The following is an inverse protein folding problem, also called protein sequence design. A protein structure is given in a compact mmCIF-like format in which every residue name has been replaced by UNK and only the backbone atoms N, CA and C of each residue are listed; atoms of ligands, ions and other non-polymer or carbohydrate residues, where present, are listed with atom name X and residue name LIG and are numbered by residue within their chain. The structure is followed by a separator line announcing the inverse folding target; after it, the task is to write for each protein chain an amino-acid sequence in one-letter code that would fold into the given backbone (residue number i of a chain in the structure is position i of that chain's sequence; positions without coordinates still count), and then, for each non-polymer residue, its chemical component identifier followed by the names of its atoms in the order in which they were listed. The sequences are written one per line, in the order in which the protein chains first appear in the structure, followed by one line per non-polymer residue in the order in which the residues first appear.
data_IF_261110896757
#
_entry.id   IF_261110896757
#
_cell.length_a   1.000
_cell.length_b   1.000
_cell.length_c   1.000
_cell.angle_alpha   90.00
_cell.angle_beta   90.00
_cell.angle_gamma   90.00
#
_symmetry.space_group_name_H-M   'P 1'
#
loop_
_entity.id
_entity.type
_entity.pdbx_description
1 polymer ?
#
# COMPACT_ATOMS: atom_id res chain seq x y z
N UNK A 1 78.64 9.04 4.55
CA UNK A 1 79.16 9.60 3.57
C UNK A 1 79.16 8.29 2.72
N UNK A 2 78.09 8.49 1.85
CA UNK A 2 78.10 8.11 0.25
C UNK A 2 77.20 9.05 -0.23
N UNK A 3 77.68 9.61 -1.52
CA UNK A 3 77.02 10.79 -2.80
C UNK A 3 75.60 10.05 -3.37
N UNK A 4 74.22 10.55 -3.45
CA UNK A 4 74.16 10.73 -4.42
C UNK A 4 74.43 9.95 -6.22
N UNK A 5 73.29 9.36 -6.74
CA UNK A 5 73.02 9.78 -8.24
C UNK A 5 71.89 8.95 -8.90
N UNK A 6 71.43 9.91 -9.47
CA UNK A 6 70.06 9.43 -10.32
C UNK A 6 69.07 10.87 -9.79
N UNK A 7 68.06 10.95 -11.24
CA UNK A 7 68.11 10.94 -12.46
C UNK A 7 66.75 11.78 -13.28
N UNK A 8 67.54 13.04 -14.21
CA UNK A 8 66.87 14.11 -14.12
C UNK A 8 65.43 13.27 -15.23
N UNK A 9 64.44 14.02 -14.75
CA UNK A 9 63.22 13.63 -15.55
C UNK A 9 62.40 14.86 -15.71
N UNK A 10 62.60 14.89 -17.07
CA UNK A 10 61.88 16.37 -17.98
C UNK A 10 60.55 16.41 -17.55
N UNK A 11 60.30 17.97 -17.05
CA UNK A 11 59.33 18.16 -16.64
C UNK A 11 58.46 18.80 -18.70
N UNK A 12 57.66 17.87 -18.86
CA UNK A 12 56.62 17.93 -19.70
C UNK A 12 54.86 18.93 -19.69
N UNK A 13 55.04 20.34 -19.99
CA UNK A 13 54.31 20.85 -19.70
C UNK A 13 53.09 20.37 -20.66
N UNK A 14 51.84 19.87 -20.17
CA UNK A 14 50.98 19.44 -20.70
C UNK A 14 49.32 20.45 -20.52
N UNK A 15 49.95 20.69 -22.16
CA UNK A 15 48.73 22.13 -22.52
C UNK A 15 47.61 22.09 -22.35
N UNK A 16 47.03 22.28 -21.73
CA UNK A 16 45.30 22.73 -21.42
C UNK A 16 44.68 22.58 -22.63
N UNK A 17 44.05 22.17 -23.47
CA UNK A 17 43.09 21.98 -24.13
C UNK A 17 41.78 21.90 -23.32
N UNK A 18 41.15 23.25 -23.44
CA UNK A 18 40.29 23.61 -23.11
C UNK A 18 38.38 23.06 -24.22
N UNK A 19 38.55 21.84 -23.41
CA UNK A 19 36.74 21.36 -24.08
C UNK A 19 36.00 22.00 -23.95
N UNK A 20 34.75 22.66 -25.33
CA UNK A 20 33.99 23.64 -24.85
C UNK A 20 33.12 22.79 -24.05
N UNK A 21 32.39 23.72 -23.26
CA UNK A 21 31.05 23.35 -22.33
C UNK A 21 30.39 23.01 -23.28
N UNK A 22 29.41 21.72 -23.43
CA UNK A 22 28.04 22.37 -23.40
C UNK A 22 26.75 23.03 -23.01
N UNK A 23 26.70 23.75 -23.79
CA UNK A 23 25.19 25.51 -23.87
C UNK A 23 24.04 24.08 -23.23
N UNK A 24 23.56 24.30 -22.07
CA UNK A 24 22.18 23.43 -21.80
C UNK A 24 21.13 23.88 -23.45
N UNK A 25 20.89 22.38 -23.73
CA UNK A 25 19.26 22.61 -24.55
C UNK A 25 18.38 23.28 -23.71
N UNK A 26 17.99 24.20 -24.22
CA UNK A 26 17.17 24.86 -23.86
C UNK A 26 15.83 23.69 -24.75
N UNK A 27 14.94 23.12 -23.95
CA UNK A 27 13.99 22.38 -24.40
C UNK A 27 12.71 23.65 -24.51
N UNK A 28 12.62 23.68 -25.87
CA UNK A 28 11.56 24.39 -26.17
C UNK A 28 10.29 23.65 -26.01
N UNK A 29 9.79 23.63 -24.97
CA UNK A 29 7.94 22.82 -25.08
C UNK A 29 7.18 23.31 -25.92
N UNK A 30 7.15 22.55 -27.09
CA UNK A 30 6.21 22.77 -27.85
C UNK A 30 4.61 22.76 -27.37
N UNK A 31 3.97 23.30 -26.89
CA UNK A 31 2.36 23.65 -26.80
C UNK A 31 1.89 23.06 -27.44
N UNK A 32 1.49 21.42 -27.56
CA UNK A 32 0.48 20.80 -27.96
C UNK A 32 -0.44 21.36 -28.49
N UNK A 33 -0.40 22.68 -29.40
CA UNK A 33 -1.87 23.00 -29.66
C UNK A 33 -2.78 21.17 -30.42
N UNK A 34 -3.89 20.98 -29.71
CA UNK A 34 -4.73 19.58 -30.20
C UNK A 34 -5.18 20.19 -31.24
N UNK A 35 -5.34 20.20 -32.49
CA UNK A 35 -6.17 19.60 -33.03
C UNK A 35 -7.40 18.94 -33.06
N UNK A 36 -8.18 20.11 -33.24
CA UNK A 36 -10.03 19.41 -32.98
C UNK A 36 -9.79 18.11 -33.85
N UNK A 37 -10.09 17.17 -33.55
CA UNK A 37 -10.98 16.23 -34.18
C UNK A 37 -12.06 16.00 -34.45
N UNK A 38 -12.96 16.77 -35.59
CA UNK A 38 -14.16 16.61 -35.38
C UNK A 38 -14.30 14.94 -35.40
N UNK A 39 -15.27 14.53 -34.43
CA UNK A 39 -15.86 13.66 -34.66
C UNK A 39 -17.36 13.40 -35.01
N UNK A 40 -17.48 13.35 -35.94
CA UNK A 40 -19.28 12.71 -36.19
C UNK A 40 -19.58 12.28 -34.90
N UNK A 41 -20.98 12.91 -34.23
CA UNK A 41 -21.69 11.93 -33.73
C UNK A 41 -22.79 12.01 -33.81
N UNK A 42 -22.68 9.99 -34.29
CA UNK A 42 -23.17 9.43 -33.81
C UNK A 42 -23.90 9.75 -32.66
N UNK A 43 -25.35 9.88 -32.62
CA UNK A 43 -26.29 10.07 -31.29
C UNK A 43 -26.30 8.82 -30.60
N UNK A 44 -25.55 8.90 -29.33
CA UNK A 44 -25.56 8.15 -28.38
C UNK A 44 -26.38 8.63 -27.59
N UNK A 45 -27.73 7.76 -27.34
CA UNK A 45 -28.60 7.88 -25.67
C UNK A 45 -27.97 8.65 -24.95
N UNK A 46 -28.18 10.00 -24.32
CA UNK A 46 -27.83 9.95 -23.27
C UNK A 46 -28.41 9.21 -22.05
N UNK A 47 -28.17 8.10 -21.90
CA UNK A 47 -28.76 7.96 -19.88
C UNK A 47 -28.72 8.96 -19.53
N UNK A 48 -29.97 9.37 -18.40
CA UNK A 48 -29.73 10.23 -17.15
C UNK A 48 -28.64 9.63 -16.39
N UNK A 49 -28.21 10.13 -15.91
CA UNK A 49 -27.18 10.25 -14.35
C UNK A 49 -28.22 9.58 -13.73
N UNK A 50 -27.91 8.16 -13.37
CA UNK A 50 -29.00 7.42 -12.43
C UNK A 50 -28.79 8.05 -10.82
N UNK A 51 -29.40 9.06 -10.28
CA UNK A 51 -29.49 9.75 -9.38
C UNK A 51 -29.60 8.35 -8.24
N UNK A 52 -28.46 8.17 -7.73
CA UNK A 52 -28.78 6.84 -6.40
C UNK A 52 -28.97 8.10 -5.72
N UNK A 53 -30.32 7.56 -4.14
CA UNK A 53 -31.00 8.37 -3.44
C UNK A 53 -29.65 8.37 -2.74
N UNK A 54 -29.95 10.28 -2.59
CA UNK A 54 -28.88 9.69 -1.32
C UNK A 54 -29.31 9.70 0.57
N UNK A 55 -28.62 8.75 0.52
CA UNK A 55 -28.54 8.07 2.06
C UNK A 55 -28.61 9.32 3.23
N UNK A 56 -29.98 9.08 3.82
CA UNK A 56 -29.53 10.04 5.39
C UNK A 56 -28.89 10.36 6.33
N UNK A 57 -28.70 11.11 6.75
CA UNK A 57 -27.71 11.56 7.95
C UNK A 57 -27.85 9.88 9.04
N UNK A 58 -28.66 9.85 9.64
CA UNK A 58 -28.96 8.61 10.43
C UNK A 58 -28.13 7.87 9.79
N UNK A 59 -28.39 6.84 8.57
CA UNK A 59 -28.22 6.05 7.95
C UNK A 59 -26.60 6.08 7.83
N UNK A 60 -26.00 6.95 7.54
CA UNK A 60 -24.76 7.79 7.74
C UNK A 60 -24.01 7.33 8.97
N UNK A 61 -24.33 7.74 10.02
CA UNK A 61 -24.41 7.52 11.07
C UNK A 61 -24.19 6.13 11.65
N UNK A 62 -25.03 5.14 11.41
CA UNK A 62 -25.36 3.60 11.28
C UNK A 62 -24.18 2.99 10.77
N UNK A 63 -23.85 3.66 9.39
CA UNK A 63 -22.70 2.36 9.03
C UNK A 63 -21.35 2.96 9.40
N UNK A 64 -20.93 4.22 10.21
CA UNK A 64 -19.96 4.72 10.21
C UNK A 64 -19.84 4.05 11.61
N UNK A 65 -20.62 4.19 12.65
CA UNK A 65 -20.34 3.26 13.85
C UNK A 65 -20.58 1.43 13.63
N UNK A 66 -20.79 1.03 12.67
CA UNK A 66 -20.41 -0.41 12.39
C UNK A 66 -18.56 -0.49 12.00
N UNK A 67 -18.06 0.86 11.21
CA UNK A 67 -17.00 0.12 10.69
C UNK A 67 -16.22 0.81 11.89
N UNK A 68 -16.46 1.91 12.72
CA UNK A 68 -15.41 2.55 14.33
C UNK A 68 -15.65 1.16 14.66
N UNK A 69 -16.64 0.53 15.31
CA UNK A 69 -16.56 -0.90 15.93
C UNK A 69 -15.49 -1.58 15.77
N UNK A 70 -15.48 -2.00 14.30
CA UNK A 70 -14.90 -3.16 13.78
C UNK A 70 -13.24 -2.94 13.99
N UNK A 71 -13.17 -1.34 13.62
CA UNK A 71 -11.73 -1.11 13.95
C UNK A 71 -11.15 -0.94 14.95
N UNK A 72 -11.91 -0.29 16.02
CA UNK A 72 -11.63 -0.49 17.66
C UNK A 72 -11.59 -1.90 18.27
N UNK A 73 -12.19 -2.49 17.44
CA UNK A 73 -12.07 -4.18 17.96
C UNK A 73 -10.82 -5.10 17.85
N UNK A 74 -10.63 -4.91 16.02
CA UNK A 74 -9.49 -5.12 16.13
C UNK A 74 -7.87 -4.63 16.16
N UNK A 75 -8.48 -3.59 16.37
CA UNK A 75 -7.11 -2.50 16.45
C UNK A 75 -6.80 -1.80 18.07
N UNK A 76 -7.89 -2.62 19.22
CA UNK A 76 -7.45 -2.67 20.49
C UNK A 76 -6.01 -1.76 21.22
N UNK A 77 -6.28 -0.93 21.62
CA UNK A 77 -6.34 -0.18 22.52
C UNK A 77 -7.27 1.13 21.76
N UNK A 78 -7.12 1.36 20.87
CA UNK A 78 -7.20 2.56 19.90
C UNK A 78 -8.66 2.62 18.96
N UNK A 79 -8.85 4.17 19.43
CA UNK A 79 -10.13 4.61 18.74
C UNK A 79 -10.08 5.96 17.93
N UNK A 80 -10.86 4.86 17.00
CA UNK A 80 -11.03 5.48 15.54
C UNK A 80 -11.86 6.40 15.48
N UNK A 81 -11.35 8.03 14.73
CA UNK A 81 -13.08 8.89 14.70
C UNK A 81 -13.76 8.40 13.17
N UNK A 82 -14.82 8.39 13.09
CA UNK A 82 -16.11 8.25 12.42
C UNK A 82 -15.57 8.80 11.23
N UNK A 83 -15.00 9.71 10.83
CA UNK A 83 -14.23 9.91 9.63
C UNK A 83 -13.77 9.29 9.35
N UNK A 84 -12.23 8.91 10.16
CA UNK A 84 -10.99 8.51 9.39
C UNK A 84 -11.42 7.14 9.06
N UNK A 85 -12.41 6.11 10.20
CA UNK A 85 -13.22 4.60 9.99
C UNK A 85 -13.58 4.59 8.32
N UNK A 86 -14.16 5.34 8.55
CA UNK A 86 -15.22 5.54 6.99
C UNK A 86 -14.32 5.70 5.72
N UNK A 87 -12.99 6.79 5.78
CA UNK A 87 -12.07 6.67 4.83
C UNK A 87 -11.31 5.25 4.52
N UNK A 88 -10.76 4.83 5.61
CA UNK A 88 -10.11 3.49 5.35
C UNK A 88 -10.50 2.44 5.00
N UNK A 89 -12.19 2.23 5.10
CA UNK A 89 -13.08 1.20 4.92
C UNK A 89 -13.74 1.41 3.76
N UNK A 90 -13.52 2.68 3.22
CA UNK A 90 -14.01 2.88 1.62
C UNK A 90 -13.18 2.93 0.67
N UNK A 91 -13.47 1.99 -0.53
CA UNK A 91 -12.07 1.68 -2.13
C UNK A 91 -13.09 2.74 -3.14
N UNK A 92 -12.44 3.04 -3.72
CA UNK A 92 -12.68 4.26 -5.04
C UNK A 92 -13.62 3.52 -5.78
N UNK A 93 -13.84 2.28 -5.69
CA UNK A 93 -14.87 1.04 -6.63
C UNK A 93 -16.69 2.17 -6.19
N UNK A 94 -16.11 1.74 -5.08
CA UNK A 94 -17.56 2.21 -4.37
C UNK A 94 -18.11 3.37 -4.47
N UNK A 95 -19.57 3.72 -4.61
CA UNK A 95 -20.66 4.47 -4.69
C UNK A 95 -20.27 5.99 -3.93
N UNK A 96 -20.30 5.80 -2.75
CA UNK A 96 -19.57 6.32 -0.95
C UNK A 96 -18.45 6.96 -1.75
N UNK A 97 -17.18 6.56 -2.32
CA UNK A 97 -15.78 6.69 -3.21
C UNK A 97 -15.94 8.08 -3.10
N UNK A 98 -16.79 8.82 -3.38
CA UNK A 98 -17.39 10.21 -4.24
C UNK A 98 -17.14 11.58 -2.96
N UNK A 99 -17.67 11.26 -1.70
CA UNK A 99 -17.37 11.58 -0.76
C UNK A 99 -16.06 11.27 0.03
N UNK A 100 -15.44 9.99 0.20
CA UNK A 100 -14.51 9.51 1.27
C UNK A 100 -13.87 8.16 0.60
N UNK A 101 -12.89 8.17 0.29
CA UNK A 101 -12.19 6.67 -0.01
C UNK A 101 -10.74 6.72 0.16
N UNK A 102 -10.20 5.54 0.17
CA UNK A 102 -9.01 5.28 1.29
C UNK A 102 -7.94 5.86 0.58
N UNK A 103 -7.82 6.10 -0.80
CA UNK A 103 -6.40 6.04 -1.87
C UNK A 103 -5.01 7.12 -1.51
N UNK A 104 -5.78 8.19 -0.70
CA UNK A 104 -4.66 9.08 -0.07
C UNK A 104 -3.93 8.66 1.45
N UNK A 105 -4.75 7.22 2.35
CA UNK A 105 -4.19 6.89 2.92
C UNK A 105 -3.13 5.35 2.89
N UNK A 106 -3.99 5.04 1.96
CA UNK A 106 -2.96 3.70 1.32
C UNK A 106 -1.99 4.72 0.74
N UNK A 107 -1.86 5.29 0.14
CA UNK A 107 -0.52 5.44 -0.44
C UNK A 107 0.44 6.41 0.58
N UNK A 108 -0.08 6.65 1.85
CA UNK A 108 0.67 7.11 3.28
C UNK A 108 0.91 5.84 3.51
N UNK A 109 0.48 5.03 3.62
CA UNK A 109 0.49 3.47 4.12
C UNK A 109 1.52 2.59 3.79
N UNK A 110 1.84 2.70 2.11
CA UNK A 110 2.48 1.60 1.14
C UNK A 110 4.05 2.15 1.61
N UNK A 111 3.92 3.77 1.84
CA UNK A 111 5.30 4.48 2.85
C UNK A 111 5.59 3.75 3.61
N UNK A 112 4.94 3.94 4.50
CA UNK A 112 5.04 3.44 5.92
C UNK A 112 5.92 2.40 6.06
N UNK A 113 5.02 1.40 5.17
CA UNK A 113 4.95 -0.36 5.55
C UNK A 113 6.38 -0.48 4.88
N UNK A 114 7.13 0.35 3.46
CA UNK A 114 8.33 0.19 2.89
C UNK A 114 9.12 0.56 3.78
N UNK A 115 9.26 1.95 4.31
CA UNK A 115 10.36 2.12 5.67
C UNK A 115 10.54 1.35 6.58
N UNK A 116 9.68 0.87 7.23
CA UNK A 116 9.66 -0.20 8.49
C UNK A 116 10.03 -1.54 7.58
N UNK A 117 9.82 -2.06 6.86
CA UNK A 117 10.51 -3.37 6.29
C UNK A 117 12.04 -3.08 5.68
N UNK A 118 12.21 -1.55 5.57
CA UNK A 118 13.73 -1.10 5.09
C UNK A 118 14.72 -1.15 6.20
N UNK A 119 13.66 -0.64 7.87
CA UNK A 119 14.20 -0.57 8.68
C UNK A 119 14.73 -1.70 9.37
N UNK A 120 14.01 -2.60 9.24
CA UNK A 120 13.83 -3.74 10.19
C UNK A 120 14.98 -4.56 9.11
N UNK A 121 14.94 -4.74 8.34
CA UNK A 121 16.07 -5.78 7.23
C UNK A 121 17.32 -4.64 7.65
N UNK A 122 17.61 -3.79 7.76
CA UNK A 122 18.62 -2.82 7.71
C UNK A 122 19.36 -3.34 9.77
N UNK A 123 18.24 -3.59 10.51
CA UNK A 123 18.64 -3.96 12.04
C UNK A 123 19.07 -5.42 11.99
N UNK A 124 18.30 -6.14 10.59
CA UNK A 124 18.90 -8.01 11.00
C UNK A 124 20.25 -8.48 10.77
N UNK A 125 20.54 -8.98 12.08
CA UNK A 125 21.57 -9.95 11.89
C UNK A 125 21.94 -11.22 10.67
N UNK A 126 20.53 -11.00 9.95
CA UNK A 126 20.67 -12.16 8.59
C UNK A 126 20.87 -11.42 7.17
N UNK A 127 21.19 -10.12 7.45
CA UNK A 127 21.44 -9.14 6.40
C UNK A 127 22.70 -9.51 5.55
N UNK A 128 22.82 -9.73 4.62
CA UNK A 128 23.66 -10.31 3.50
C UNK A 128 24.30 -9.07 2.29
N UNK A 129 25.06 -8.87 1.92
CA UNK A 129 25.61 -7.66 0.96
C UNK A 129 24.65 -8.07 -0.18
N UNK A 130 25.02 -9.24 -0.69
CA UNK A 130 23.88 -9.81 -1.95
C UNK A 130 22.39 -9.66 -1.38
N UNK A 131 21.97 -9.23 -0.90
CA UNK A 131 20.36 -9.30 -0.87
C UNK A 131 20.20 -8.10 -1.50
N UNK A 132 19.50 -8.21 -2.75
CA UNK A 132 18.18 -7.25 -2.84
C UNK A 132 17.32 -6.77 -2.94
N UNK A 133 17.22 -5.19 -1.70
CA UNK A 133 16.24 -4.48 -0.81
C UNK A 133 14.85 -4.44 -2.10
N UNK A 134 15.21 -4.39 -3.44
CA UNK A 134 14.07 -3.49 -4.04
C UNK A 134 13.23 -4.94 -4.34
N UNK A 135 13.75 -6.26 -4.64
CA UNK A 135 13.17 -7.57 -4.92
C UNK A 135 12.60 -7.84 -3.36
N UNK A 136 12.97 -7.51 -2.15
CA UNK A 136 12.69 -7.98 -0.87
C UNK A 136 11.53 -7.17 -0.84
N UNK A 137 11.05 -6.17 -0.95
CA UNK A 137 9.97 -5.21 -0.98
C UNK A 137 8.71 -5.40 -1.61
N UNK A 138 9.14 -5.76 -3.03
CA UNK A 138 8.39 -5.67 -4.17
C UNK A 138 7.59 -7.74 -3.80
N UNK A 139 8.17 -8.22 -3.02
CA UNK A 139 7.50 -9.33 -3.05
C UNK A 139 6.87 -9.53 -1.34
N UNK A 140 7.42 -8.79 0.09
CA UNK A 140 6.96 -8.72 1.09
C UNK A 140 6.04 -8.01 0.84
N UNK A 141 5.88 -6.53 0.03
CA UNK A 141 5.00 -6.10 0.49
C UNK A 141 4.24 -5.76 -0.97
N UNK A 142 4.45 -6.55 -2.06
CA UNK A 142 2.84 -6.75 -2.96
C UNK A 142 1.33 -6.71 -2.21
N UNK A 143 0.78 -5.77 -2.83
CA UNK A 143 -0.44 -5.40 -2.39
C UNK A 143 -1.35 -6.74 -3.02
N UNK A 144 -1.10 -7.58 -3.59
CA UNK A 144 -1.89 -8.80 -3.64
C UNK A 144 -1.45 -10.02 -2.22
N UNK A 145 -0.68 -9.70 -2.26
CA UNK A 145 -0.09 -10.44 -0.70
C UNK A 145 -0.67 -9.98 1.02
N UNK A 146 -0.68 -8.64 0.50
CA UNK A 146 -1.06 -8.01 1.82
C UNK A 146 -2.80 -8.32 2.03
N UNK A 147 -3.38 -7.86 1.15
CA UNK A 147 -4.87 -8.36 0.67
C UNK A 147 -4.82 -9.85 1.39
N UNK A 148 -4.49 -11.10 0.44
CA UNK A 148 -4.27 -12.26 0.74
C UNK A 148 -4.13 -12.87 2.11
N UNK A 149 -3.38 -12.53 2.88
CA UNK A 149 -2.62 -12.80 3.97
C UNK A 149 -2.60 -11.92 5.08
N UNK A 150 -2.90 -10.53 5.34
CA UNK A 150 -2.64 -9.75 6.15
C UNK A 150 -4.19 -9.69 6.68
N UNK A 151 -5.07 -9.08 5.13
CA UNK A 151 -6.64 -8.71 5.68
C UNK A 151 -7.69 -9.64 5.83
N UNK A 152 -7.31 -10.89 5.68
CA UNK A 152 -8.53 -11.76 6.12
C UNK A 152 -8.13 -12.10 7.77
N UNK A 153 -6.99 -11.91 8.55
CA UNK A 153 -6.64 -11.52 9.70
C UNK A 153 -6.97 -10.28 10.43
N UNK A 154 -7.44 -9.65 9.84
CA UNK A 154 -8.30 -8.32 10.48
C UNK A 154 -9.37 -8.53 9.84
N UNK A 155 -10.12 -9.36 9.33
CA UNK A 155 -11.60 -9.62 9.16
C UNK A 155 -12.23 -8.76 7.60
N UNK A 156 -11.14 -7.64 7.25
CA UNK A 156 -11.43 -6.16 6.21
C UNK A 156 -12.71 -6.22 5.68
N UNK A 157 -12.24 -8.16 4.28
CA UNK A 157 -13.55 -8.00 3.32
C UNK A 157 -15.04 -7.96 3.82
N UNK A 158 -15.14 -7.95 5.31
CA UNK A 158 -16.41 -8.12 6.30
C UNK A 158 -17.31 -6.67 6.33
N UNK A 159 -16.32 -5.57 6.49
CA UNK A 159 -17.13 -4.16 6.44
C UNK A 159 -16.37 -3.43 5.49
N UNK A 160 -15.63 -4.11 4.62
CA UNK A 160 -14.92 -3.02 3.44
C UNK A 160 -16.06 -2.60 2.33
N UNK A 161 -16.17 -1.54 2.13
CA UNK A 161 -16.81 -1.14 1.35
C UNK A 161 -15.86 -0.84 -0.51
N UNK A 162 -16.77 -1.80 -1.40
CA UNK A 162 -16.27 -1.85 -2.72
C UNK A 162 -16.99 -2.59 -3.72
N UNK A 163 -16.88 -2.44 -4.97
CA UNK A 163 -17.81 -3.30 -5.57
C UNK A 163 -16.87 -3.71 -6.36
N UNK A 164 -17.08 -5.48 -6.43
CA UNK A 164 -16.19 -6.29 -7.77
C UNK A 164 -16.07 -6.08 -9.16
N UNK A 165 -14.97 -5.92 -9.96
CA UNK A 165 -15.12 -6.23 -11.11
C UNK A 165 -15.17 -7.19 -11.63
N UNK A 166 -15.17 -7.73 -13.12
CA UNK A 166 -15.55 -8.65 -14.03
C UNK A 166 -16.72 -10.08 -13.36
N UNK A 167 -17.50 -9.28 -12.79
CA UNK A 167 -18.45 -10.38 -12.05
C UNK A 167 -20.37 -10.51 -12.68
N UNK A 168 -20.19 -9.50 -13.97
CA UNK A 168 -21.40 -9.63 -14.90
C UNK A 168 -22.49 -8.59 -13.65
N UNK A 169 -23.71 -9.30 -13.62
CA UNK A 169 -24.90 -8.65 -12.87
C UNK A 169 -24.52 -9.24 -11.35
N UNK A 170 -23.69 -9.46 -10.83
CA UNK A 170 -22.89 -9.49 -9.82
C UNK A 170 -22.46 -8.32 -9.49
N UNK A 171 -21.89 -7.42 -9.65
CA UNK A 171 -21.20 -6.07 -9.41
C UNK A 171 -21.75 -5.55 -8.93
N UNK A 172 -23.15 -5.47 -7.88
CA UNK A 172 -23.58 -5.17 -6.57
C UNK A 172 -22.44 -4.36 -6.22
N UNK A 173 -22.46 -3.04 -5.61
CA UNK A 173 -21.30 -2.57 -4.17
C UNK A 173 -21.98 -3.76 -2.96
N UNK A 174 -20.84 -3.47 -2.32
CA UNK A 174 -20.60 -4.65 -1.36
C UNK A 174 -20.33 -3.50 -0.10
N UNK A 175 -20.43 -3.95 1.73
CA UNK A 175 -20.39 -2.83 2.34
C UNK A 175 -20.72 -3.50 3.67
N UNK A 176 -21.03 -3.16 4.80
CA UNK A 176 -21.14 -3.75 5.94
C UNK A 176 -22.87 -4.25 6.34
N UNK A 177 -23.40 -3.96 5.02
CA UNK A 177 -25.03 -4.25 5.18
C UNK A 177 -25.28 -4.46 3.81
N UNK A 178 -24.36 -5.26 3.59
CA UNK A 178 -24.30 -6.13 2.06
C UNK A 178 -24.26 -7.40 2.61
N UNK A 179 -24.64 -8.46 2.47
CA UNK A 179 -23.95 -9.70 2.59
C UNK A 179 -22.94 -10.30 1.54
N UNK A 180 -22.62 -11.10 1.42
CA UNK A 180 -21.62 -11.46 0.42
C UNK A 180 -22.28 -12.48 -0.02
N UNK A 181 -22.40 -12.20 -1.75
CA UNK A 181 -23.06 -13.17 -2.20
C UNK A 181 -22.38 -14.67 -2.06
N UNK A 182 -22.98 -16.11 -1.85
CA UNK A 182 -22.49 -17.23 -1.65
C UNK A 182 -21.48 -17.50 -2.63
N UNK A 183 -21.56 -17.24 -4.01
CA UNK A 183 -20.31 -17.49 -5.12
C UNK A 183 -19.34 -17.21 -4.68
N UNK A 184 -19.13 -15.58 -4.14
CA UNK A 184 -18.09 -14.60 -3.72
C UNK A 184 -17.20 -14.75 -2.47
N UNK A 185 -17.85 -15.54 -1.67
CA UNK A 185 -17.81 -16.19 0.02
C UNK A 185 -16.91 -17.66 -0.61
N UNK A 186 -17.41 -17.99 -1.31
CA UNK A 186 -16.38 -19.53 -1.74
C UNK A 186 -15.80 -19.46 -3.02
N UNK A 187 -14.91 -18.75 -3.16
CA UNK A 187 -14.37 -17.86 -4.38
C UNK A 187 -12.58 -19.10 -4.00
N UNK A 188 -12.63 -19.85 -5.29
CA UNK A 188 -11.37 -20.26 -5.33
C UNK A 188 -10.00 -19.10 -5.62
N UNK A 189 -8.78 -19.46 -4.92
CA UNK A 189 -7.83 -18.65 -4.68
C UNK A 189 -7.44 -17.63 -6.07
N UNK A 190 -7.43 -18.40 -7.44
CA UNK A 190 -7.58 -17.77 -8.76
C UNK A 190 -8.77 -16.73 -9.01
N UNK A 191 -9.95 -17.33 -8.77
CA UNK A 191 -11.05 -16.75 -9.36
C UNK A 191 -10.96 -15.20 -7.73
N UNK A 192 -10.72 -15.34 -7.09
CA UNK A 192 -11.06 -14.26 -6.02
C UNK A 192 -9.73 -12.99 -6.30
N UNK A 193 -8.99 -13.25 -7.33
CA UNK A 193 -7.28 -12.71 -7.95
C UNK A 193 -8.37 -12.23 -9.35
N UNK A 194 -9.27 -12.74 -9.91
CA UNK A 194 -9.79 -12.08 -11.01
C UNK A 194 -10.10 -11.19 -11.10
N UNK A 195 -11.66 -11.03 -9.78
CA UNK A 195 -12.34 -10.33 -9.40
C UNK A 195 -11.68 -8.95 -9.15
N UNK A 196 -10.40 -8.86 -8.57
CA UNK A 196 -9.80 -7.93 -7.62
C UNK A 196 -9.61 -7.49 -6.20
N UNK A 197 -10.21 -8.85 -5.84
CA UNK A 197 -10.27 -8.81 -4.08
C UNK A 197 -9.20 -8.44 -3.63
N UNK A 198 -8.25 -9.46 -3.79
CA UNK A 198 -7.38 -9.56 -2.90
C UNK A 198 -6.32 -7.83 -2.85
N UNK A 199 -6.64 -7.23 -4.47
CA UNK A 199 -5.82 -6.02 -4.71
C UNK A 199 -6.48 -5.17 -3.73
N UNK A 200 -8.46 -4.76 -3.77
CA UNK A 200 -8.83 -4.11 -2.80
C UNK A 200 -8.74 -4.27 -1.51
N UNK A 201 -8.73 -5.21 -1.03
CA UNK A 201 -7.92 -5.95 0.36
C UNK A 201 -6.83 -5.12 0.96
N UNK A 202 -5.46 -5.58 0.06
CA UNK A 202 -4.13 -5.20 0.32
C UNK A 202 -4.43 -3.64 0.05
N UNK A 203 -5.19 -2.69 -0.90
CA UNK A 203 -5.35 -1.49 -0.42
C UNK A 203 -5.60 -1.10 0.93
N UNK A 204 -6.82 -1.81 1.63
CA UNK A 204 -7.77 -1.59 2.62
C UNK A 204 -6.12 -1.46 3.87
N UNK A 205 -5.73 -2.96 3.81
CA UNK A 205 -4.56 -2.60 4.51
C UNK A 205 -3.28 -1.54 4.35
N UNK A 206 -3.15 -1.46 3.28
CA UNK A 206 -2.46 -0.37 3.29
C UNK A 206 -2.77 0.98 4.00
N UNK A 207 -4.25 1.38 3.82
CA UNK A 207 -4.93 2.65 4.49
C UNK A 207 -5.33 2.31 5.64
N UNK A 208 -5.03 1.17 6.53
CA UNK A 208 -5.19 0.99 7.87
C UNK A 208 -4.11 1.38 8.29
N UNK A 209 -3.12 1.29 7.73
CA UNK A 209 -1.63 1.53 8.32
C UNK A 209 -1.56 3.16 8.10
N UNK A 210 -1.96 3.70 6.75
CA UNK A 210 -2.12 4.88 7.06
C UNK A 210 -2.47 5.90 7.69
N UNK A 211 -3.80 5.16 8.20
CA UNK A 211 -4.55 5.51 9.18
C UNK A 211 -4.17 6.10 10.60
N UNK A 212 -3.43 4.71 10.42
CA UNK A 212 -2.90 4.82 11.56
C UNK A 212 -1.81 5.42 12.16
N UNK A 213 -1.03 5.61 11.34
CA UNK A 213 0.36 6.77 11.03
C UNK A 213 -0.11 7.79 11.30
N UNK A 214 -1.42 8.46 10.62
CA UNK A 214 -2.15 9.56 10.33
C UNK A 214 -2.77 9.84 11.99
N UNK A 215 -3.29 9.21 12.80
CA UNK A 215 -4.07 9.55 14.06
C UNK A 215 -3.17 9.52 15.00
N UNK A 216 -2.44 8.13 15.50
CA UNK A 216 -2.03 7.35 16.38
C UNK A 216 -0.32 8.06 16.52
N UNK A 217 0.34 8.04 15.40
CA UNK A 217 1.14 8.33 15.12
C UNK A 217 2.41 7.03 14.59
N UNK A 218 3.76 7.27 14.28
CA UNK A 218 4.85 6.67 13.66
C UNK A 218 5.15 5.37 14.96
N UNK A 219 4.93 5.86 16.37
CA UNK A 219 5.22 4.17 16.71
C UNK A 219 4.14 3.45 17.09
N UNK A 220 3.24 3.78 17.33
CA UNK A 220 2.02 2.58 17.37
C UNK A 220 2.05 2.10 15.70
N UNK A 221 2.37 2.91 14.92
CA UNK A 221 2.24 1.75 13.26
C UNK A 221 3.31 0.86 13.12
N UNK A 222 4.06 1.71 13.84
CA UNK A 222 6.00 0.44 13.63
C UNK A 222 5.51 -0.53 14.72
N UNK A 223 4.89 -0.42 15.59
CA UNK A 223 4.27 -1.63 16.55
C UNK A 223 3.54 -2.74 15.24
N UNK A 224 2.35 -2.02 14.92
CA UNK A 224 1.10 -2.57 14.78
C UNK A 224 1.82 -3.64 12.98
N UNK A 225 3.27 -3.08 12.64
CA UNK A 225 3.95 -3.28 11.22
C UNK A 225 4.27 -4.57 12.05
N UNK A 226 5.47 -4.38 13.65
CA UNK A 226 6.12 -5.69 13.66
C UNK A 226 5.18 -6.85 14.26
N UNK A 227 4.05 -6.59 14.83
CA UNK A 227 3.09 -7.45 15.38
C UNK A 227 2.09 -8.02 15.01
N UNK A 228 1.71 -7.77 14.05
CA UNK A 228 0.57 -7.90 13.60
C UNK A 228 0.43 -7.76 11.50
N UNK A 229 1.28 -7.36 10.47
CA UNK A 229 1.45 -7.18 9.68
C UNK A 229 2.81 -8.33 9.15
N UNK A 230 4.08 -7.39 9.72
CA UNK A 230 5.19 -8.84 9.62
C UNK A 230 4.82 -10.05 9.45
N UNK A 231 4.60 -10.56 10.64
CA UNK A 231 4.31 -12.02 10.88
C UNK A 231 3.28 -12.81 9.77
N UNK A 232 2.35 -12.00 9.44
CA UNK A 232 1.88 -12.44 7.90
C UNK A 232 2.45 -12.55 6.79
N UNK A 233 3.96 -12.22 6.81
CA UNK A 233 4.27 -12.08 5.61
C UNK A 233 5.40 -13.49 5.50
N UNK A 234 5.53 -14.06 6.48
CA UNK A 234 6.50 -15.33 7.60
C UNK A 234 5.52 -16.78 6.56
N UNK A 235 5.49 -16.28 4.97
CA UNK A 235 5.38 -17.74 4.34
C UNK A 235 6.22 -18.68 4.06
N UNK A 236 5.82 -19.50 4.81
CA UNK A 236 6.90 -20.85 4.50
C UNK A 236 7.14 -21.46 3.47
N UNK A 237 8.18 -21.71 2.83
CA UNK A 237 8.02 -23.15 0.95
C UNK A 237 7.77 -21.85 0.44
N UNK A 238 7.63 -20.45 0.34
CA UNK A 238 6.73 -20.03 -0.80
C UNK A 238 7.79 -18.64 -0.98
N UNK A 239 7.71 -18.08 -2.30
CA UNK A 239 8.99 -17.32 -3.24
C UNK A 239 8.12 -16.09 -2.82
N UNK A 240 7.30 -16.07 -1.96
CA UNK A 240 6.37 -14.55 -1.61
C UNK A 240 6.53 -14.45 -0.66
N UNK A 241 6.09 -13.41 -0.33
CA UNK A 241 6.30 -12.86 1.40
C UNK A 241 7.70 -12.13 1.50
N UNK A 242 7.83 -11.95 3.08
CA UNK A 242 9.25 -11.92 3.68
C UNK A 242 10.34 -12.95 3.45
N UNK A 243 11.33 -12.63 2.66
CA UNK A 243 12.34 -13.77 2.48
C UNK A 243 13.33 -13.87 3.76
N UNK A 244 13.20 -15.17 3.11
CA UNK A 244 13.14 -16.72 4.74
C UNK A 244 14.50 -16.04 5.52
N UNK A 245 15.80 -15.69 5.42
CA UNK A 245 16.95 -14.98 5.87
C UNK A 245 16.44 -14.49 7.05
N UNK A 246 15.13 -13.93 6.98
CA UNK A 246 14.42 -12.38 8.53
C UNK A 246 13.49 -13.03 8.88
N UNK A 247 12.84 -14.89 8.38
CA UNK A 247 12.25 -15.36 9.17
C UNK A 247 12.10 -14.88 10.87
N UNK A 248 13.22 -15.52 11.33
CA UNK A 248 13.73 -15.65 12.90
C UNK A 248 13.51 -14.36 13.51
N UNK A 249 14.24 -13.68 13.15
CA UNK A 249 14.51 -12.21 13.50
C UNK A 249 13.36 -11.67 13.65
N UNK A 250 12.26 -11.46 12.87
CA UNK A 250 10.72 -11.14 12.21
C UNK A 250 9.76 -11.73 13.50
N UNK A 251 10.31 -13.15 13.75
CA UNK A 251 9.69 -13.65 14.99
C UNK A 251 9.87 -13.24 16.43
N UNK A 252 11.13 -12.71 16.65
CA UNK A 252 12.23 -12.80 17.75
C UNK A 252 11.82 -10.90 18.20
N UNK A 253 11.07 -10.08 16.97
CA UNK A 253 10.96 -9.04 17.07
C UNK A 253 9.34 -8.56 17.58
N UNK A 254 8.73 -9.60 16.67
CA UNK A 254 7.12 -9.46 17.12
C UNK A 254 6.88 -9.89 18.84
N UNK A 255 7.43 -11.20 19.51
CA UNK A 255 7.60 -11.69 20.66
C UNK A 255 8.24 -10.29 21.55
N UNK A 256 9.22 -9.56 21.30
CA UNK A 256 9.58 -8.55 21.89
C UNK A 256 8.61 -7.46 22.12
N UNK A 257 7.89 -7.16 21.13
CA UNK A 257 7.11 -6.30 21.25
C UNK A 257 5.70 -6.94 21.95
N UNK A 258 5.49 -8.32 22.66
CA UNK A 258 4.63 -8.59 22.85
C UNK A 258 3.22 -9.56 21.87
N UNK A 259 4.05 -10.16 21.34
CA UNK A 259 3.40 -10.94 19.61
C UNK A 259 2.22 -10.48 19.24
N UNK A 260 1.54 -11.04 18.52
CA UNK A 260 0.78 -10.63 17.13
C UNK A 260 -0.67 -10.08 17.97
N UNK A 261 -1.10 -10.18 19.14
CA UNK A 261 -2.00 -9.80 19.70
C UNK A 261 -1.51 -9.09 21.02
N UNK A 262 -0.09 -8.14 20.93
CA UNK A 262 0.35 -7.56 21.76
C UNK A 262 -0.47 -6.15 21.46
N UNK A 263 -0.13 -5.21 23.03
CA UNK A 263 -1.34 -3.76 23.14
C UNK A 263 -0.16 -3.18 21.79
N UNK A 264 -1.35 -2.22 21.07
CA UNK A 264 -0.34 -1.05 20.41
C UNK A 264 0.29 0.14 20.89
N UNK A 265 -0.53 0.13 22.25
CA UNK A 265 -0.01 1.73 23.29
C UNK A 265 0.86 0.73 24.33
N UNK A 266 1.87 1.78 24.14
CA UNK A 266 3.40 1.51 25.48
C UNK A 266 2.44 1.83 26.91
#
# INVERSE_FOLDING_TARGET
MLKSRGCVQTLRRATSSRLPVPTPLVASIQCRTYAYATQETARSSRTAPVVTPSKSREEWQRQDAVLVRHLNDVFSPLKFPPELASRILTHASHPDAMRRHNGRLSFVGRRVLQSYLLMFIHSSPALRPEHDYERILERALNTYILGEHVAPKWDIGKVLKWRPMNVGNLSKPLGPNVEIPSPLANLERDNARSIGMYKVHGTAVEAVVGGIFHQFGGSVAHRLFHTRVLPSLLLEGSHEGLHLAYHDHAREICEKMGGPQGPLLR
#
